data_IF_898712578033
#
_entry.id   IF_898712578033
#
_cell.length_a   1.000
_cell.length_b   1.000
_cell.length_c   1.000
_cell.angle_alpha   90.00
_cell.angle_beta   90.00
_cell.angle_gamma   90.00
#
_symmetry.space_group_name_H-M   'P 1'
#
loop_
_entity.id
_entity.type
_entity.pdbx_description
1 polymer ?
#
# COMPACT_ATOMS: atom_id res chain seq x y z
N UNK A 1 13.14 -8.36 -26.59
CA UNK A 1 14.30 -7.26 -25.95
C UNK A 1 13.40 -7.32 -24.89
N UNK A 2 13.21 -6.98 -23.54
CA UNK A 2 12.18 -5.81 -23.15
C UNK A 2 13.08 -4.61 -22.76
N UNK A 3 11.85 -3.83 -23.24
CA UNK A 3 11.71 -2.13 -23.41
C UNK A 3 12.25 -1.72 -21.55
N UNK A 4 12.50 -0.49 -21.71
CA UNK A 4 12.63 0.34 -20.59
C UNK A 4 11.14 0.51 -20.48
N UNK A 5 10.36 1.02 -21.07
CA UNK A 5 8.72 1.35 -20.65
C UNK A 5 7.82 -0.07 -20.34
N UNK A 6 8.44 -1.49 -20.67
CA UNK A 6 7.89 -2.79 -20.16
C UNK A 6 8.55 -2.82 -19.14
N UNK A 7 9.84 -2.51 -18.48
CA UNK A 7 10.60 -2.97 -17.07
C UNK A 7 9.75 -1.89 -15.96
N UNK A 8 9.07 -0.58 -16.41
CA UNK A 8 8.60 0.43 -15.62
C UNK A 8 7.21 0.12 -15.52
N UNK A 9 6.43 0.05 -16.63
CA UNK A 9 5.24 -0.62 -16.16
C UNK A 9 4.89 -1.97 -15.14
N UNK A 10 6.11 -2.69 -15.49
CA UNK A 10 6.27 -4.10 -14.56
C UNK A 10 5.92 -3.87 -13.37
N UNK A 11 7.21 -2.80 -12.94
CA UNK A 11 7.64 -2.25 -11.69
C UNK A 11 6.41 -1.45 -10.72
N UNK A 12 5.55 -0.72 -11.86
CA UNK A 12 4.27 0.11 -11.18
C UNK A 12 3.44 -0.81 -10.92
N UNK A 13 3.08 -1.62 -11.91
CA UNK A 13 1.73 -2.89 -11.15
C UNK A 13 2.29 -3.96 -10.21
N UNK A 14 3.90 -4.20 -9.71
CA UNK A 14 4.01 -4.93 -9.11
C UNK A 14 3.84 -3.82 -7.59
N UNK A 15 3.97 -2.55 -7.84
CA UNK A 15 4.55 -1.79 -6.47
C UNK A 15 2.35 -1.79 -6.13
N UNK A 16 1.48 -1.82 -7.44
CA UNK A 16 0.27 -1.37 -6.77
C UNK A 16 -0.13 -2.37 -6.45
N UNK A 17 0.19 -3.95 -6.53
CA UNK A 17 -0.50 -5.21 -6.29
C UNK A 17 -0.45 -5.34 -4.90
N UNK A 18 0.87 -4.89 -4.68
CA UNK A 18 1.17 -4.96 -3.03
C UNK A 18 0.69 -4.06 -2.76
N UNK A 19 1.06 -3.12 -2.83
CA UNK A 19 -0.37 -1.85 -1.88
C UNK A 19 -1.73 -2.48 -1.47
N UNK A 20 -2.04 -2.57 -2.44
CA UNK A 20 -3.63 -3.16 -2.25
C UNK A 20 -3.79 -4.46 -1.81
N UNK A 21 -2.47 -5.11 -1.52
CA UNK A 21 -2.36 -6.53 -0.57
C UNK A 21 -2.51 -5.87 0.91
N UNK A 22 -1.70 -5.14 1.22
CA UNK A 22 -1.37 -4.25 2.55
C UNK A 22 -2.44 -3.69 2.71
N UNK A 23 -3.06 -2.55 2.06
CA UNK A 23 -3.95 -1.82 2.51
C UNK A 23 -5.14 -3.01 3.02
N UNK A 24 -5.55 -3.90 2.02
CA UNK A 24 -6.30 -5.26 2.01
C UNK A 24 -6.59 -5.51 3.74
N UNK A 25 -5.11 -5.84 4.33
CA UNK A 25 -4.69 -6.59 5.02
C UNK A 25 -4.75 -5.88 6.28
N UNK A 26 -4.59 -4.45 6.51
CA UNK A 26 -4.47 -3.42 7.54
C UNK A 26 -5.93 -3.05 7.84
N UNK A 27 -6.72 -3.02 6.31
CA UNK A 27 -8.63 -2.74 6.57
C UNK A 27 -9.10 -3.70 7.10
N UNK A 28 -9.34 -4.88 6.20
CA UNK A 28 -10.27 -6.17 5.80
C UNK A 28 -9.59 -7.28 6.97
N UNK A 29 -8.25 -7.40 7.00
CA UNK A 29 -7.64 -8.70 7.64
C UNK A 29 -7.91 -8.81 9.30
N UNK A 30 -8.33 -7.77 9.73
CA UNK A 30 -9.18 -7.86 11.03
C UNK A 30 -10.30 -9.15 11.14
N UNK A 31 -10.90 -8.67 10.83
CA UNK A 31 -11.99 -9.60 10.30
C UNK A 31 -11.62 -11.89 10.29
N UNK A 32 -10.50 -11.97 9.20
CA UNK A 32 -10.05 -13.30 8.91
C UNK A 32 -9.38 -13.84 10.33
N UNK A 33 -9.87 -15.07 11.01
CA UNK A 33 -9.66 -15.69 12.37
C UNK A 33 -8.33 -16.84 11.89
N UNK A 34 -8.69 -17.06 9.98
CA UNK A 34 -7.81 -18.28 10.13
C UNK A 34 -6.57 -18.30 8.94
N UNK A 35 -5.48 -18.32 9.50
CA UNK A 35 -4.47 -17.69 8.47
C UNK A 35 -3.76 -18.69 7.03
N UNK A 36 -4.50 -19.71 6.84
CA UNK A 36 -4.44 -20.19 5.82
C UNK A 36 -5.50 -19.13 4.81
N UNK A 37 -6.96 -19.10 5.11
CA UNK A 37 -7.47 -18.06 4.38
C UNK A 37 -7.20 -16.70 4.43
N UNK A 38 -6.42 -15.94 5.16
CA UNK A 38 -5.56 -14.57 5.30
C UNK A 38 -4.52 -15.15 4.19
N UNK A 39 -3.91 -16.03 4.29
CA UNK A 39 -2.66 -16.09 3.06
C UNK A 39 -3.02 -16.60 1.56
N UNK A 40 -4.24 -17.09 1.46
CA UNK A 40 -4.27 -17.18 0.36
C UNK A 40 -5.56 -15.84 -0.63
N UNK A 41 -6.52 -15.56 0.50
CA UNK A 41 -6.78 -13.59 0.10
C UNK A 41 -5.63 -12.85 0.15
N UNK A 42 -3.96 -12.93 0.41
CA UNK A 42 -3.19 -11.77 -0.04
C UNK A 42 -2.22 -12.08 -1.51
N UNK A 43 -2.49 -13.48 -1.50
CA UNK A 43 -1.70 -13.75 -2.97
C UNK A 43 -2.47 -13.74 -3.86
N UNK A 44 -4.26 -13.91 -3.41
CA UNK A 44 -5.34 -13.78 -4.98
C UNK A 44 -4.98 -11.96 -5.22
N UNK A 45 -4.47 -11.26 -4.74
CA UNK A 45 -3.91 -9.60 -5.03
C UNK A 45 -2.89 -9.55 -5.61
N UNK A 46 -1.88 -10.08 -4.97
CA UNK A 46 -0.63 -9.80 -5.25
C UNK A 46 0.17 -11.36 -5.05
N UNK A 47 0.24 -12.12 -6.47
CA UNK A 47 1.04 -13.50 -6.38
C UNK A 47 2.54 -13.86 -5.59
N UNK A 48 3.18 -12.20 -6.00
CA UNK A 48 4.29 -12.29 -5.62
C UNK A 48 4.42 -11.54 -3.93
N UNK A 49 4.04 -10.80 -3.22
CA UNK A 49 3.72 -10.73 -1.82
C UNK A 49 4.72 -11.00 -1.29
N UNK A 50 4.72 -12.55 -0.65
CA UNK A 50 6.21 -12.93 0.16
C UNK A 50 7.45 -12.90 -0.32
N UNK A 51 7.81 -12.75 -2.04
CA UNK A 51 8.79 -12.10 -2.62
C UNK A 51 8.77 -10.78 -2.18
N UNK A 52 7.89 -10.06 -2.18
CA UNK A 52 8.01 -8.36 -2.17
C UNK A 52 8.09 -8.02 -1.10
N UNK A 53 8.06 -8.63 -0.32
CA UNK A 53 8.02 -8.06 1.44
C UNK A 53 9.15 -7.44 1.47
N UNK A 54 10.17 -7.83 1.63
CA UNK A 54 11.81 -7.21 2.43
C UNK A 54 11.49 -6.12 1.78
N UNK A 55 11.71 -6.02 0.58
CA UNK A 55 11.89 -4.89 -0.36
C UNK A 55 10.61 -3.94 -0.12
N UNK A 56 9.38 -4.13 0.10
CA UNK A 56 8.38 -2.94 -0.21
C UNK A 56 8.09 -2.77 1.02
N UNK A 57 7.99 -3.67 1.69
CA UNK A 57 7.43 -3.54 3.60
C UNK A 57 8.22 -2.20 4.12
N UNK A 58 9.49 -1.98 3.74
CA UNK A 58 10.34 -0.66 3.87
C UNK A 58 9.89 0.50 3.39
N UNK A 59 9.37 0.75 2.15
CA UNK A 59 8.97 2.04 1.12
C UNK A 59 7.62 2.42 1.93
N UNK A 60 7.97 3.89 2.23
CA UNK A 60 6.95 4.88 2.13
C UNK A 60 5.91 4.59 1.55
N UNK A 61 6.06 4.13 0.22
CA UNK A 61 5.34 4.60 -0.83
C UNK A 61 4.03 3.05 -0.92
N UNK A 62 4.82 2.35 -0.21
CA UNK A 62 3.92 1.27 0.02
C UNK A 62 2.88 0.58 0.98
N UNK A 63 3.75 1.14 2.10
CA UNK A 63 2.68 1.75 3.34
C UNK A 63 1.01 1.17 3.14
N UNK A 64 0.45 0.45 3.90
CA UNK A 64 -1.24 0.73 4.23
C UNK A 64 -1.43 2.11 4.43
N UNK A 65 -2.68 2.72 3.56
CA UNK A 65 -3.08 3.80 4.55
C UNK A 65 -3.92 3.68 5.80
N UNK A 66 -2.97 4.36 6.60
CA UNK A 66 -3.89 4.51 8.08
C UNK A 66 -4.99 5.07 8.17
N UNK A 67 -5.97 3.95 8.72
CA UNK A 67 -7.60 4.87 9.16
C UNK A 67 -7.63 5.64 10.26
N UNK A 68 -8.13 6.63 10.49
CA UNK A 68 -8.18 7.36 11.24
C UNK A 68 -8.46 6.83 13.09
N UNK A 69 -9.35 5.43 12.96
CA UNK A 69 -9.29 5.04 14.15
C UNK A 69 -8.04 3.55 14.29
N UNK A 70 -7.00 3.88 13.39
CA UNK A 70 -5.62 3.21 13.57
C UNK A 70 -5.21 4.00 15.21
N UNK A 71 -4.52 3.10 15.80
CA UNK A 71 -3.58 3.49 16.97
C UNK A 71 -2.47 4.06 16.18
N UNK A 72 -1.81 4.31 15.35
CA UNK A 72 -0.49 4.84 14.59
C UNK A 72 -1.09 5.79 13.92
N UNK A 73 -2.47 6.41 13.87
CA UNK A 73 -2.70 7.46 13.49
C UNK A 73 -2.52 8.97 14.60
N UNK A 74 -1.42 9.43 14.01
CA UNK A 74 -0.72 10.76 14.39
C UNK A 74 -0.93 11.77 13.18
N UNK A 75 -1.81 12.91 13.70
CA UNK A 75 -2.63 13.88 12.77
C UNK A 75 -1.13 14.38 12.17
N UNK A 76 -0.24 14.52 11.92
CA UNK A 76 1.06 15.32 11.70
C UNK A 76 1.26 15.86 10.13
N UNK A 77 0.81 14.40 9.59
CA UNK A 77 0.88 14.45 7.93
C UNK A 77 -0.48 15.23 7.31
N UNK A 78 -0.93 16.16 7.62
CA UNK A 78 -1.66 16.88 6.95
C UNK A 78 -0.93 17.82 7.08
N UNK A 79 0.24 18.02 5.83
CA UNK A 79 0.67 19.31 5.46
C UNK A 79 -0.25 20.15 4.41
N UNK A 80 -0.84 21.12 6.08
CA UNK A 80 -1.44 22.18 5.39
C UNK A 80 -1.12 22.99 4.34
N UNK A 81 -1.28 22.96 2.97
CA UNK A 81 -0.41 23.83 1.85
C UNK A 81 -2.10 24.81 2.01
N UNK A 82 -1.87 25.72 2.78
CA UNK A 82 -2.30 27.38 3.25
C UNK A 82 -1.86 27.79 1.80
N UNK A 83 -2.54 28.26 0.69
CA UNK A 83 -2.52 29.66 0.34
C UNK A 83 -3.42 30.24 -0.45
N UNK A 84 -4.28 30.88 1.04
CA UNK A 84 -5.46 31.66 0.17
C UNK A 84 -4.51 33.12 -0.53
N UNK A 85 -5.06 32.70 -1.75
CA UNK A 85 -4.56 33.96 -2.35
C UNK A 85 -6.21 35.04 -2.83
N UNK A 86 -6.09 35.66 -1.64
CA UNK A 86 -6.99 36.99 -2.22
C UNK A 86 -6.68 38.22 -2.63
N UNK A 87 -6.43 38.32 -4.11
CA UNK A 87 -6.29 39.58 -4.61
C UNK A 87 -7.40 40.49 -4.43
N UNK A 88 -6.61 41.63 -3.56
CA UNK A 88 -7.39 42.95 -3.57
C UNK A 88 -7.13 43.72 -5.02
#
# INVERSE_FOLDING_TARGET
MRSAKDITSKISSLESSYRAAVDWLAATGQGVKDESTLHQRILERCPEYYLLYETMNSRISTRAQLLNTDVGFRKEDTESEGVSSSDD
#
